data_IF_739824925188
#
_entry.id   IF_739824925188
#
_cell.length_a   1.000
_cell.length_b   1.000
_cell.length_c   1.000
_cell.angle_alpha   90.00
_cell.angle_beta   90.00
_cell.angle_gamma   90.00
#
_symmetry.space_group_name_H-M   'P 1'
#
loop_
_entity.id
_entity.type
_entity.pdbx_description
1 polymer ?
#
# COMPACT_ATOMS: atom_id res chain seq x y z
N UNK A 1 1.56 -22.38 -3.47
CA UNK A 1 1.53 -21.44 -2.14
C UNK A 1 0.94 -19.78 -2.76
N UNK A 2 -0.37 -19.85 -2.04
CA UNK A 2 -1.02 -18.31 -2.13
C UNK A 2 -0.32 -17.31 -1.34
N UNK A 3 0.45 -16.43 -1.39
CA UNK A 3 1.42 -15.34 -0.29
C UNK A 3 0.60 -13.80 -1.36
N UNK A 4 0.53 -13.42 0.32
CA UNK A 4 0.46 -11.75 0.44
C UNK A 4 1.64 -11.05 0.03
N UNK A 5 1.53 -10.22 -0.80
CA UNK A 5 3.01 -8.91 -0.67
C UNK A 5 1.97 -7.54 -0.02
N UNK A 6 2.65 -6.73 0.54
CA UNK A 6 2.44 -5.83 1.33
C UNK A 6 1.94 -4.35 0.34
N UNK A 7 0.71 -4.35 0.14
CA UNK A 7 -0.15 -3.07 -1.11
C UNK A 7 -0.01 -1.77 -0.52
N UNK A 8 1.04 -1.32 0.53
CA UNK A 8 1.14 -0.18 0.49
C UNK A 8 2.02 1.26 -0.32
N UNK A 9 1.34 1.84 -0.80
CA UNK A 9 2.00 2.86 -1.81
C UNK A 9 3.17 2.98 -1.96
N UNK A 10 3.92 2.63 -0.68
CA UNK A 10 5.27 2.99 -0.85
C UNK A 10 6.10 1.84 -1.11
N UNK A 11 5.83 0.54 -0.84
CA UNK A 11 6.59 0.21 -1.43
C UNK A 11 6.60 -0.40 -3.05
N UNK A 12 5.85 0.38 -4.00
CA UNK A 12 6.23 0.68 -4.89
C UNK A 12 6.72 1.86 -5.64
N UNK A 13 7.10 1.64 -6.58
CA UNK A 13 7.50 2.70 -7.66
C UNK A 13 7.32 2.70 -8.98
N UNK A 14 7.55 3.79 -9.67
CA UNK A 14 6.87 3.96 -10.64
C UNK A 14 8.38 3.74 -12.09
N UNK A 15 8.50 2.97 -12.41
CA UNK A 15 9.64 2.50 -13.63
C UNK A 15 9.30 2.46 -14.67
N UNK A 16 10.02 2.94 -16.13
CA UNK A 16 9.45 2.77 -17.59
C UNK A 16 8.00 2.48 -17.66
N UNK A 17 6.96 3.27 -17.06
CA UNK A 17 5.62 3.30 -17.23
C UNK A 17 5.05 1.77 -16.39
N UNK A 18 5.93 1.21 -15.97
CA UNK A 18 5.08 0.18 -14.65
C UNK A 18 5.73 0.51 -13.74
N UNK A 19 4.75 0.23 -12.37
CA UNK A 19 4.74 0.06 -11.37
C UNK A 19 5.45 -0.76 -10.79
N UNK A 20 6.54 -0.84 -9.95
CA UNK A 20 7.08 -2.46 -9.49
C UNK A 20 7.37 -2.66 -7.89
N UNK A 21 6.98 -3.70 -7.36
CA UNK A 21 7.03 -3.82 -6.31
C UNK A 21 8.24 -4.11 -5.63
N UNK A 22 9.07 -3.07 -4.35
CA UNK A 22 10.24 -3.29 -4.24
C UNK A 22 10.66 -4.08 -2.65
N UNK A 23 9.85 -4.16 -1.88
CA UNK A 23 9.76 -4.78 -0.71
C UNK A 23 9.76 -5.57 -0.12
N UNK A 24 10.04 -6.52 -1.13
CA UNK A 24 10.20 -8.18 -1.32
C UNK A 24 9.91 -8.77 -0.25
N UNK A 25 9.27 -8.46 0.85
CA UNK A 25 8.41 -9.08 2.44
C UNK A 25 7.06 -9.84 1.47
N UNK A 26 7.12 -11.47 1.92
CA UNK A 26 5.99 -12.03 1.53
C UNK A 26 5.46 -12.40 3.35
N UNK A 27 3.94 -12.37 2.96
CA UNK A 27 3.35 -13.09 4.03
C UNK A 27 2.05 -14.43 3.70
N UNK A 28 2.19 -15.14 4.44
CA UNK A 28 1.14 -16.36 4.00
C UNK A 28 -0.58 -15.78 3.96
N UNK A 29 -0.50 -16.09 2.65
CA UNK A 29 -1.95 -15.80 1.90
C UNK A 29 -3.32 -15.54 2.71
N UNK A 30 -3.57 -14.74 3.52
CA UNK A 30 -4.80 -13.93 4.09
C UNK A 30 -6.00 -13.30 3.08
N UNK A 31 -7.15 -13.46 2.70
CA UNK A 31 -7.89 -12.14 1.63
C UNK A 31 -7.74 -11.02 2.38
N UNK A 32 -7.87 -11.05 3.27
CA UNK A 32 -7.94 -9.53 4.16
C UNK A 32 -6.46 -8.87 3.83
N UNK A 33 -5.82 -8.98 3.72
CA UNK A 33 -4.50 -8.63 3.18
C UNK A 33 -3.96 -8.24 1.68
N UNK A 34 -5.39 -8.62 0.90
CA UNK A 34 -5.18 -8.32 -0.24
C UNK A 34 -5.46 -6.80 -0.78
N UNK A 35 -5.16 -6.33 -1.95
CA UNK A 35 -5.36 -5.17 -3.11
C UNK A 35 -7.12 -4.99 -2.71
N UNK A 36 -7.81 -5.74 -2.88
CA UNK A 36 -8.87 -5.09 -2.60
C UNK A 36 -9.59 -4.65 -1.40
N UNK A 37 -8.67 -5.47 -0.01
CA UNK A 37 -9.48 -5.29 1.10
C UNK A 37 -8.64 -4.25 1.98
N UNK A 38 -7.35 -4.19 1.74
CA UNK A 38 -6.47 -3.34 2.35
C UNK A 38 -6.15 -2.47 1.64
N UNK A 39 -5.18 -2.80 0.89
CA UNK A 39 -4.53 -2.44 0.42
C UNK A 39 -5.16 -0.81 -0.77
N UNK A 40 -6.32 -1.31 -1.41
CA UNK A 40 -7.53 -0.40 -2.04
C UNK A 40 -7.89 1.11 -1.34
N UNK A 41 -7.91 0.77 0.27
CA UNK A 41 -8.04 2.06 0.91
C UNK A 41 -6.92 2.76 0.71
N UNK A 42 -5.71 2.47 1.20
CA UNK A 42 -4.27 3.64 0.49
C UNK A 42 -3.96 4.16 -1.18
N UNK A 43 -4.17 3.23 -1.72
CA UNK A 43 -4.55 3.73 -2.91
C UNK A 43 -5.51 4.53 -3.46
N UNK A 44 -6.51 4.67 -3.18
CA UNK A 44 -7.87 5.49 -3.27
C UNK A 44 -7.74 6.81 -2.26
N UNK A 45 -7.03 6.44 -1.43
CA UNK A 45 -7.30 7.68 -0.26
C UNK A 45 -6.48 8.52 -0.86
N UNK A 46 -6.12 9.86 -1.73
CA UNK A 46 -5.21 10.41 -2.35
C UNK A 46 -5.01 11.39 -1.17
N UNK A 47 -6.47 11.69 -0.58
CA UNK A 47 -6.29 13.10 0.41
C UNK A 47 -5.44 12.59 1.62
N UNK A 48 -5.71 11.83 2.92
CA UNK A 48 -5.29 10.91 3.66
C UNK A 48 -3.48 10.87 3.24
N UNK A 49 -3.33 10.07 2.33
CA UNK A 49 -1.61 9.42 1.82
C UNK A 49 -1.65 11.01 2.31
N UNK A 50 -1.89 12.59 1.06
CA UNK A 50 -1.17 13.50 0.78
C UNK A 50 -0.69 13.95 2.41
N UNK A 51 -1.83 14.30 3.73
CA UNK A 51 -1.66 14.52 4.88
C UNK A 51 -0.57 13.74 4.96
N UNK A 52 -0.54 12.54 5.45
CA UNK A 52 0.34 11.71 5.75
C UNK A 52 1.83 11.66 5.49
N UNK A 53 1.90 11.88 4.36
CA UNK A 53 3.34 11.96 3.53
C UNK A 53 4.10 13.35 4.31
N UNK A 54 2.93 14.48 4.46
CA UNK A 54 3.45 15.93 4.52
C UNK A 54 3.89 15.70 6.37
N UNK A 55 3.08 15.43 6.88
CA UNK A 55 3.12 14.96 8.71
C UNK A 55 3.54 14.39 9.08
N UNK A 56 3.85 13.25 8.62
CA UNK A 56 4.63 11.56 9.08
C UNK A 56 3.57 10.80 9.94
N UNK A 57 2.32 11.79 10.17
CA UNK A 57 1.48 11.07 11.36
C UNK A 57 0.35 10.19 10.46
N UNK A 58 0.45 8.96 10.40
CA UNK A 58 -0.10 7.46 10.03
C UNK A 58 -1.80 7.92 10.20
N UNK A 59 -2.00 8.33 11.56
CA UNK A 59 -3.43 8.62 11.75
C UNK A 59 -4.15 10.08 11.21
N UNK A 60 -3.32 10.64 10.01
CA UNK A 60 -3.66 11.94 9.56
C UNK A 60 -4.41 10.33 8.05
N UNK A 61 -3.72 9.38 8.07
CA UNK A 61 -4.66 8.74 6.66
C UNK A 61 -6.09 8.34 7.27
N UNK A 62 -6.38 8.18 8.45
CA UNK A 62 -7.70 7.71 8.88
C UNK A 62 -8.90 8.87 8.41
N UNK A 63 -8.98 9.58 7.97
CA UNK A 63 -10.16 10.66 8.08
C UNK A 63 -11.65 10.60 8.48
#
# INVERSE_FOLDING_TARGET
AHLNIDYFPTNFVLSRGKLVYIDYELNLYDPKWGLENWGLYYWANAAGMARYLRSGDAAAINL
#
